data_IF_654471711207
#
_entry.id   IF_654471711207
#
_cell.length_a   1.000
_cell.length_b   1.000
_cell.length_c   1.000
_cell.angle_alpha   90.00
_cell.angle_beta   90.00
_cell.angle_gamma   90.00
#
_symmetry.space_group_name_H-M   'P 1'
#
loop_
_entity.id
_entity.type
_entity.pdbx_description
1 polymer ?
#
# COMPACT_ATOMS: atom_id res chain seq x y z
N UNK A 1 13.75 0.66 -11.86
CA UNK A 1 13.16 1.37 -12.57
C UNK A 1 12.61 1.96 -12.99
N UNK A 2 12.15 3.09 -13.86
CA UNK A 2 12.17 4.44 -14.40
C UNK A 2 10.83 4.75 -14.16
N UNK A 3 9.51 3.51 -14.45
CA UNK A 3 8.52 3.87 -14.52
C UNK A 3 7.38 3.60 -13.52
N UNK A 4 6.29 4.42 -12.89
CA UNK A 4 5.26 3.65 -12.05
C UNK A 4 4.69 3.22 -12.83
N UNK A 5 4.21 1.87 -12.63
CA UNK A 5 3.58 0.76 -13.37
C UNK A 5 1.80 1.29 -12.92
N UNK A 6 0.65 0.83 -13.70
CA UNK A 6 -0.79 1.53 -13.25
C UNK A 6 -0.96 0.68 -14.57
N UNK A 7 -2.06 -0.55 -14.32
CA UNK A 7 -3.31 -0.76 -15.78
C UNK A 7 -4.57 -0.78 -15.15
N UNK A 8 -5.31 -1.11 -16.02
CA UNK A 8 -6.50 -1.62 -16.15
C UNK A 8 -7.17 -2.67 -15.72
N UNK A 9 -8.22 -3.11 -14.87
CA UNK A 9 -9.13 -3.63 -14.46
C UNK A 9 -10.52 -4.13 -14.43
N UNK A 10 -10.63 -5.04 -14.64
CA UNK A 10 -12.60 -4.78 -14.79
C UNK A 10 -13.27 -4.02 -13.11
N UNK A 11 -12.18 -4.57 -12.21
CA UNK A 11 -12.28 -3.92 -10.63
C UNK A 11 -12.31 -1.94 -10.70
N UNK A 12 -11.08 -2.10 -12.00
CA UNK A 12 -10.62 -0.34 -11.15
C UNK A 12 -9.38 -0.27 -11.61
N UNK A 13 -7.99 0.75 -11.52
CA UNK A 13 -6.79 0.86 -12.03
C UNK A 13 -5.82 0.37 -10.74
N UNK A 14 -5.56 -0.90 -11.28
CA UNK A 14 -4.18 -0.92 -9.81
C UNK A 14 -3.01 -0.69 -10.23
N UNK A 15 -2.48 0.01 -9.11
CA UNK A 15 -1.19 0.15 -9.41
C UNK A 15 0.10 -0.62 -8.56
N UNK A 16 1.11 -0.94 -9.22
CA UNK A 16 2.15 -2.09 -8.33
C UNK A 16 3.45 -1.67 -8.34
N UNK A 17 3.63 -1.67 -7.14
CA UNK A 17 5.88 -1.55 -6.66
C UNK A 17 6.02 -2.51 -5.51
N UNK A 18 7.12 -2.18 -5.36
CA UNK A 18 7.79 -4.19 -5.18
C UNK A 18 9.00 -3.12 -3.89
N UNK A 19 8.64 -4.18 -3.03
CA UNK A 19 9.03 -3.72 -1.26
C UNK A 19 9.94 -2.29 -1.24
N UNK A 20 11.21 -2.07 -1.72
CA UNK A 20 11.54 -0.95 -1.54
C UNK A 20 11.11 0.08 -1.92
N UNK A 21 10.57 0.25 -2.83
CA UNK A 21 9.87 1.61 -3.75
C UNK A 21 8.68 1.85 -2.94
N UNK A 22 8.08 1.25 -1.78
CA UNK A 22 6.55 1.81 -0.76
C UNK A 22 8.03 3.00 0.04
N UNK A 23 9.13 2.70 0.35
CA UNK A 23 10.24 3.73 0.97
C UNK A 23 9.96 5.27 0.12
N UNK A 24 9.58 5.28 -1.02
CA UNK A 24 9.32 6.64 -1.39
C UNK A 24 8.01 7.10 -2.14
N UNK A 25 7.58 8.04 -1.37
CA UNK A 25 6.34 8.26 -1.26
C UNK A 25 5.69 8.75 -3.36
N UNK A 26 7.22 9.52 -4.05
CA UNK A 26 6.67 9.99 -5.04
C UNK A 26 6.24 8.74 -6.05
N UNK A 27 6.71 7.87 -6.17
CA UNK A 27 5.86 6.55 -7.33
C UNK A 27 4.71 6.43 -6.97
N UNK A 28 4.06 6.33 -5.56
CA UNK A 28 2.54 5.89 -5.11
C UNK A 28 1.88 7.35 -5.47
N UNK A 29 2.25 8.39 -5.37
CA UNK A 29 1.60 10.24 -6.33
C UNK A 29 1.72 9.82 -7.56
N UNK A 30 2.62 9.55 -8.29
CA UNK A 30 2.81 9.16 -9.47
C UNK A 30 1.71 8.27 -10.26
N UNK A 31 1.11 7.39 -9.37
CA UNK A 31 0.48 6.30 -9.92
C UNK A 31 -0.89 6.22 -9.96
N UNK A 32 -1.49 7.19 -8.36
CA UNK A 32 -2.73 7.84 -8.05
C UNK A 32 -3.22 9.29 -9.18
N UNK A 33 -2.04 9.39 -9.30
CA UNK A 33 -1.84 11.15 -10.85
C UNK A 33 -2.43 10.42 -12.29
N UNK A 34 -2.13 8.68 -12.42
CA UNK A 34 -2.22 8.40 -13.56
C UNK A 34 -3.61 7.32 -13.33
N UNK A 35 -4.38 7.14 -11.96
CA UNK A 35 -5.45 6.95 -11.65
C UNK A 35 -5.79 6.07 -11.29
N UNK A 36 -4.57 5.25 -10.16
CA UNK A 36 -4.41 4.05 -9.43
C UNK A 36 -5.66 4.52 -8.27
N UNK A 37 -6.48 3.32 -7.99
CA UNK A 37 -7.46 3.11 -6.66
C UNK A 37 -6.87 2.27 -5.73
N UNK A 38 -6.78 1.44 -5.94
CA UNK A 38 -5.67 0.27 -5.68
C UNK A 38 -3.73 0.23 -5.98
N UNK A 39 -2.96 0.20 -4.56
CA UNK A 39 -1.30 0.16 -5.01
C UNK A 39 -1.47 -1.49 -4.29
N UNK A 40 -0.76 -2.66 -5.07
CA UNK A 40 -0.50 -3.76 -4.52
C UNK A 40 1.28 -3.45 -4.24
N UNK A 41 1.05 -3.93 -3.18
CA UNK A 41 2.92 -3.95 -2.50
C UNK A 41 3.43 -5.20 -2.42
N UNK A 42 3.91 -6.66 -3.00
CA UNK A 42 4.89 -7.41 -2.34
C UNK A 42 6.11 -7.09 -2.10
N UNK A 43 6.44 -7.38 -0.84
CA UNK A 43 7.72 -6.76 0.48
C UNK A 43 7.69 -7.90 0.81
N UNK A 44 8.92 -7.72 1.65
CA UNK A 44 9.75 -8.65 2.62
C UNK A 44 10.68 -7.65 4.06
N UNK A 45 10.07 -7.20 4.59
CA UNK A 45 10.80 -6.42 5.30
C UNK A 45 11.73 -7.25 6.45
N UNK A 46 12.56 -7.08 7.30
CA UNK A 46 13.51 -7.49 8.01
C UNK A 46 12.92 -7.24 9.60
N UNK A 47 13.19 -8.12 10.53
CA UNK A 47 12.85 -7.95 11.91
C UNK A 47 13.50 -6.38 12.36
N UNK A 48 14.47 -5.87 11.99
CA UNK A 48 14.29 -4.84 12.34
C UNK A 48 13.27 -3.47 12.12
N UNK A 49 13.42 -3.27 10.47
CA UNK A 49 12.35 -2.29 9.97
C UNK A 49 11.13 -2.93 9.87
N UNK A 50 10.79 -4.14 10.10
CA UNK A 50 9.64 -4.31 10.04
C UNK A 50 8.78 -4.06 10.95
N UNK A 51 8.69 -3.73 12.46
CA UNK A 51 8.12 -3.73 13.59
C UNK A 51 8.12 -1.85 13.51
N UNK A 52 9.03 -1.37 13.24
CA UNK A 52 9.24 0.12 13.36
C UNK A 52 8.49 1.10 12.01
N UNK A 53 8.53 0.17 10.94
CA UNK A 53 8.03 0.71 9.37
C UNK A 53 6.90 0.21 8.79
N UNK A 54 6.44 -0.74 9.14
CA UNK A 54 6.02 -2.12 8.12
C UNK A 54 4.66 -1.09 7.88
N UNK A 55 3.81 -1.24 9.24
CA UNK A 55 2.42 -0.56 9.44
C UNK A 55 1.91 0.91 8.75
N UNK A 56 3.30 1.74 9.54
CA UNK A 56 3.38 3.03 9.33
C UNK A 56 3.76 3.67 7.91
N UNK A 57 4.35 2.70 7.15
CA UNK A 57 4.61 3.02 5.91
C UNK A 57 3.43 2.69 4.82
N UNK A 58 2.55 1.71 5.25
CA UNK A 58 1.46 1.29 4.47
C UNK A 58 0.49 2.36 4.67
N UNK A 59 0.01 2.78 6.13
CA UNK A 59 -1.06 3.85 6.52
C UNK A 59 -0.68 5.13 6.22
N UNK A 60 0.70 5.24 5.65
CA UNK A 60 1.16 6.76 5.46
C UNK A 60 0.71 7.25 3.71
N UNK A 61 1.43 5.70 3.01
CA UNK A 61 0.51 5.77 1.37
C UNK A 61 -0.53 6.09 1.12
N UNK A 62 -1.32 5.46 1.96
CA UNK A 62 -2.65 5.03 1.65
C UNK A 62 -3.63 6.51 2.15
N UNK A 63 -3.09 7.06 3.46
CA UNK A 63 -3.51 8.19 4.15
C UNK A 63 -2.91 9.24 2.41
N UNK A 64 -2.01 9.51 2.65
CA UNK A 64 -1.51 10.55 1.47
C UNK A 64 -2.20 11.21 0.11
N UNK A 65 -2.46 9.33 -0.12
CA UNK A 65 -2.88 9.09 -2.00
C UNK A 65 -4.19 9.17 -1.40
N UNK A 66 -4.58 8.76 -0.54
CA UNK A 66 -6.05 8.38 -0.47
C UNK A 66 -6.39 7.19 -1.79
N UNK A 67 -6.35 6.17 -1.36
CA UNK A 67 -6.52 4.52 -2.10
C UNK A 67 -6.31 3.94 -1.00
N UNK A 68 -6.77 2.27 -1.53
CA UNK A 68 -6.62 1.20 -1.04
C UNK A 68 -4.91 1.07 -1.16
N UNK A 69 -4.20 0.34 -0.23
CA UNK A 69 -2.61 -0.30 -0.50
C UNK A 69 -3.20 -1.68 0.18
N UNK A 70 -2.75 -2.50 -0.46
CA UNK A 70 -2.16 -3.78 0.39
C UNK A 70 -0.11 -4.07 0.15
N UNK A 71 -0.35 -4.82 1.38
CA UNK A 71 0.98 -5.22 1.64
C UNK A 71 1.19 -6.87 1.39
N UNK A 72 1.94 -7.36 0.69
CA UNK A 72 2.03 -8.87 0.61
C UNK A 72 3.45 -9.72 1.34
N UNK A 73 3.67 -9.94 2.41
CA UNK A 73 4.79 -10.69 2.55
C UNK A 73 4.94 -11.63 3.03
N UNK A 74 6.25 -12.24 2.51
CA UNK A 74 6.17 -13.91 2.88
C UNK A 74 6.11 -14.08 4.29
N UNK A 75 5.79 -15.30 4.96
CA UNK A 75 5.57 -16.02 6.11
C UNK A 75 7.16 -15.88 6.70
N UNK A 76 6.89 -15.71 7.45
CA UNK A 76 8.76 -15.70 8.60
C UNK A 76 8.55 -17.46 9.18
N UNK A 77 10.55 -17.47 8.09
CA UNK A 77 10.79 -18.58 8.03
C UNK A 77 12.48 -18.68 9.20
N UNK A 78 12.68 -18.83 10.62
CA UNK A 78 13.18 -19.14 11.93
C UNK A 78 14.73 -19.99 11.03
N UNK A 79 14.12 -20.94 10.23
CA UNK A 79 15.60 -21.45 9.64
C UNK A 79 16.18 -20.62 8.31
N UNK A 80 16.06 -19.94 8.12
CA UNK A 80 16.26 -19.10 6.50
C UNK A 80 17.31 -18.04 7.74
N UNK A 81 18.26 -17.54 6.61
CA UNK A 81 19.40 -16.51 6.68
C UNK A 81 18.49 -14.59 6.54
N UNK A 82 17.45 -15.21 6.13
CA UNK A 82 16.64 -13.52 6.34
C UNK A 82 15.61 -14.28 6.28
N UNK A 83 14.87 -13.34 7.87
CA UNK A 83 13.97 -13.20 8.36
C UNK A 83 12.74 -12.69 7.92
N UNK A 84 12.10 -12.66 7.09
CA UNK A 84 10.51 -11.63 6.81
C UNK A 84 9.82 -11.36 8.11
N UNK A 85 9.50 -10.33 7.71
CA UNK A 85 8.50 -9.55 9.36
C UNK A 85 7.20 -10.23 9.07
N UNK A 86 6.80 -10.78 8.24
CA UNK A 86 5.58 -10.94 7.70
C UNK A 86 4.20 -10.00 7.61
N UNK A 87 3.44 -10.24 8.33
CA UNK A 87 2.54 -9.28 8.50
C UNK A 87 1.51 -8.96 7.39
N UNK A 88 0.88 -9.39 6.68
CA UNK A 88 0.74 -8.83 5.41
C UNK A 88 -0.72 -7.85 5.41
N UNK A 89 -1.15 -6.85 5.11
CA UNK A 89 -1.62 -6.04 5.66
C UNK A 89 -2.67 -5.07 4.36
N UNK A 90 -3.99 -4.99 4.61
CA UNK A 90 -4.74 -4.16 3.74
C UNK A 90 -5.08 -3.01 4.62
N UNK A 91 -4.76 -1.38 3.87
CA UNK A 91 -5.51 0.00 4.49
C UNK A 91 -5.90 0.54 3.69
N UNK A 92 -7.41 0.98 4.52
CA UNK A 92 -8.17 2.34 3.62
C UNK A 92 -7.67 3.07 2.78
N UNK A 93 -8.33 4.06 2.42
CA UNK A 93 -8.04 5.79 1.65
C UNK A 93 -7.92 6.78 3.13
N UNK A 94 -8.46 6.01 4.46
CA UNK A 94 -8.57 6.91 5.08
C UNK A 94 -7.34 6.63 5.85
N UNK A 95 -6.30 5.83 5.78
CA UNK A 95 -5.22 4.95 6.41
C UNK A 95 -5.47 4.43 7.73
N UNK A 96 -6.76 3.45 7.95
CA UNK A 96 -6.75 2.33 8.96
C UNK A 96 -6.85 1.33 7.71
N UNK A 97 -6.18 0.50 8.85
CA UNK A 97 -6.05 -0.73 8.85
C UNK A 97 -7.32 -1.47 8.71
N UNK A 98 -7.81 -2.48 7.44
CA UNK A 98 -8.81 -3.04 7.39
C UNK A 98 -8.54 -4.65 8.02
N UNK A 99 -7.14 -4.66 7.42
CA UNK A 99 -7.00 -6.74 8.06
C UNK A 99 -5.12 -6.55 7.98
N UNK A 100 -4.73 -7.28 8.89
CA UNK A 100 -3.44 -7.35 9.05
C UNK A 100 -3.66 -8.88 9.67
N UNK A 101 -2.05 -9.85 8.64
CA UNK A 101 -1.97 -10.88 9.28
C UNK A 101 -1.37 -10.83 10.28
N UNK A 102 -0.39 -11.96 11.00
CA UNK A 102 0.74 -12.39 11.67
C UNK A 102 1.66 -12.86 11.27
N UNK A 103 3.06 -13.54 11.43
CA UNK A 103 3.87 -13.54 10.87
C UNK A 103 3.94 -14.93 9.98
N UNK A 104 3.26 -15.59 10.33
CA UNK A 104 2.78 -16.96 9.74
C UNK A 104 1.78 -16.92 8.40
N UNK A 105 2.58 -18.19 7.87
CA UNK A 105 1.32 -18.89 6.29
C UNK A 105 0.24 -18.59 6.25
N UNK A 106 -0.22 -18.19 5.18
CA UNK A 106 -1.82 -18.14 5.40
C UNK A 106 -2.45 -17.12 4.12
N UNK A 107 -3.49 -16.95 4.41
CA UNK A 107 -4.55 -15.96 2.98
C UNK A 107 -5.15 -15.58 4.06
N UNK A 108 -5.76 -13.76 3.59
CA UNK A 108 -6.99 -13.22 4.16
C UNK A 108 -7.41 -12.58 3.00
N UNK A 109 -8.77 -12.49 3.09
CA UNK A 109 -10.17 -11.94 2.41
C UNK A 109 -10.13 -10.94 2.72
N UNK A 110 -9.82 -9.45 1.87
CA UNK A 110 -10.65 -8.28 2.56
C UNK A 110 -11.38 -7.61 1.98
N UNK A 111 -12.64 -7.05 1.77
CA UNK A 111 -13.92 -6.88 1.19
C UNK A 111 -13.35 -5.44 1.08
N UNK A 112 -13.08 -4.77 0.00
CA UNK A 112 -13.12 -2.74 -0.15
C UNK A 112 -14.69 -2.72 -1.02
N UNK A 113 -14.63 -1.61 -0.90
CA UNK A 113 -15.84 -0.58 -2.01
C UNK A 113 -15.06 0.70 -2.28
N UNK A 114 -14.64 0.43 -3.42
CA UNK A 114 -13.89 1.38 -4.49
C UNK A 114 -15.03 3.09 -4.07
N UNK A 115 -16.29 3.28 -3.98
CA UNK A 115 -16.68 4.46 -3.55
C UNK A 115 -16.26 5.33 -2.54
N UNK A 116 -15.24 4.56 -1.44
CA UNK A 116 -14.94 4.83 -0.14
C UNK A 116 -13.77 5.91 -0.43
N UNK A 117 -13.38 5.58 -1.89
CA UNK A 117 -12.26 6.75 -2.12
C UNK A 117 -12.73 8.04 -2.92
N UNK A 118 -14.01 7.89 -3.11
CA UNK A 118 -14.67 9.12 -3.52
C UNK A 118 -15.18 10.13 -1.98
N UNK A 119 -15.74 9.23 -1.48
CA UNK A 119 -16.19 9.59 0.14
C UNK A 119 -14.80 10.60 0.42
N UNK A 120 -13.64 9.73 0.90
CA UNK A 120 -12.43 10.38 1.31
C UNK A 120 -12.51 11.89 0.76
N UNK A 121 -11.86 11.49 -0.62
CA UNK A 121 -11.53 13.06 -1.24
C UNK A 121 -12.05 13.70 -1.40
N UNK A 122 -13.80 13.70 -1.13
CA UNK A 122 -14.79 14.95 -0.89
C UNK A 122 -14.59 15.35 0.52
N UNK A 123 -14.65 14.04 1.61
CA UNK A 123 -13.79 14.94 2.93
C UNK A 123 -12.90 15.76 3.03
N UNK A 124 -12.04 15.46 2.47
CA UNK A 124 -10.63 15.81 2.82
C UNK A 124 -9.98 15.64 1.36
N UNK A 125 -10.06 16.97 0.56
CA UNK A 125 -9.45 17.09 -0.79
C UNK A 125 -7.88 17.16 -1.18
N UNK A 126 -6.90 16.12 -0.22
CA UNK A 126 -5.69 16.58 -0.22
C UNK A 126 -4.92 16.62 -1.69
N UNK A 127 -5.29 15.39 -2.68
CA UNK A 127 -5.01 15.71 -4.07
C UNK A 127 -5.61 17.03 -5.02
N UNK A 128 -6.86 17.45 -4.83
CA UNK A 128 -7.12 19.25 -5.22
C UNK A 128 -6.67 19.76 -4.71
N UNK A 129 -5.94 19.76 -3.85
CA UNK A 129 -5.20 21.13 -3.10
C UNK A 129 -3.54 21.13 -2.84
N UNK A 130 -3.10 20.07 -3.49
CA UNK A 130 -1.64 20.04 -3.91
C UNK A 130 -1.04 20.97 -4.62
N UNK A 131 0.03 21.18 -4.68
CA UNK A 131 1.25 21.81 -5.06
C UNK A 131 1.43 21.54 -6.21
N UNK A 132 1.61 21.85 -7.88
CA UNK A 132 1.98 21.08 -8.69
C UNK A 132 3.32 20.92 -9.37
N UNK A 133 3.78 22.20 -8.37
CA UNK A 133 4.97 22.54 -9.03
C UNK A 133 6.15 22.92 -8.12
N UNK A 134 6.46 21.46 -7.27
CA UNK A 134 7.22 21.60 -6.66
C UNK A 134 8.26 20.22 -7.26
#
# INVERSE_FOLDING_TARGET
GDSATVFDTEFGKIGLCICFDIRFPEIFRRMVLEGADIVLVPAAFNMTTGPAHWELTFRARALDNQIFVFGTSPARDLSASYQAFGHSIAVSPWGRVLNQMDEHEGMQITTIDLDEITSVREQLPLLKTRMENL
#
